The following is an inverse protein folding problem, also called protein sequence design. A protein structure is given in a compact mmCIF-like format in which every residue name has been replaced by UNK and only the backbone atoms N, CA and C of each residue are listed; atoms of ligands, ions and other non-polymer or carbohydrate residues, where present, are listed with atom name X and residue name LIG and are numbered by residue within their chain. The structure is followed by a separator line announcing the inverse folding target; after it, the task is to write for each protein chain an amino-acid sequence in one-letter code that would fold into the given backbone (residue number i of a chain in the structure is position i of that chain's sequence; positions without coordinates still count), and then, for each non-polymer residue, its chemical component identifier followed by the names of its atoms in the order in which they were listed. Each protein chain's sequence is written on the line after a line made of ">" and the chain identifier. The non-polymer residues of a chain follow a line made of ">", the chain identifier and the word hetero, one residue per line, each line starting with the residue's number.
data_IF_111374844330
#
_entry.id   IF_111374844330
#
_cell.length_a   1.000
_cell.length_b   1.000
_cell.length_c   1.000
_cell.angle_alpha   90.00
_cell.angle_beta   90.00
_cell.angle_gamma   90.00
#
_symmetry.space_group_name_H-M   'P 1'
#
loop_
_entity.id
_entity.type
_entity.pdbx_description
1 polymer ?
#
# COMPACT_ATOMS: atom_id res chain seq x y z
N UNK A 1 43.97 10.10 10.98
CA UNK A 1 42.97 9.25 10.88
C UNK A 1 43.18 7.91 11.20
N UNK A 2 42.85 6.74 12.53
CA UNK A 2 43.06 5.59 12.40
C UNK A 2 42.67 4.24 11.42
N UNK A 3 43.44 3.36 11.38
CA UNK A 3 42.18 2.27 10.66
C UNK A 3 41.32 2.11 10.97
N UNK A 4 41.50 2.02 13.05
CA UNK A 4 40.38 1.42 13.68
C UNK A 4 39.85 2.81 13.51
N UNK A 5 39.37 3.60 13.86
CA UNK A 5 38.17 4.60 13.44
C UNK A 5 37.49 4.40 12.09
N UNK A 6 38.26 4.20 10.88
CA UNK A 6 37.88 3.57 9.74
C UNK A 6 36.97 2.32 9.51
N UNK A 7 37.23 1.55 9.99
CA UNK A 7 36.70 -0.13 10.68
C UNK A 7 35.38 0.36 11.22
N UNK A 8 35.25 1.30 12.43
CA UNK A 8 34.40 1.40 12.87
C UNK A 8 33.17 1.83 12.33
N UNK A 9 33.78 3.13 11.56
CA UNK A 9 32.69 4.07 10.93
C UNK A 9 32.26 3.49 9.82
N UNK A 10 33.00 2.20 9.28
CA UNK A 10 32.24 1.06 8.11
C UNK A 10 31.09 0.46 8.70
N UNK A 11 31.53 -0.22 9.88
CA UNK A 11 30.73 -0.89 10.59
C UNK A 11 29.37 -0.45 11.36
N UNK A 12 29.40 0.73 11.71
CA UNK A 12 28.55 1.95 11.79
C UNK A 12 27.43 1.97 10.74
N UNK A 13 27.86 2.51 9.31
CA UNK A 13 27.64 2.55 8.07
C UNK A 13 26.97 1.23 7.85
N UNK A 14 27.63 0.01 7.59
CA UNK A 14 27.12 -1.39 7.75
C UNK A 14 25.61 -1.29 8.58
N UNK A 15 25.56 -1.38 9.79
CA UNK A 15 24.57 -2.00 10.83
C UNK A 15 23.46 -0.67 10.55
N UNK A 16 23.75 0.46 10.14
CA UNK A 16 22.61 2.20 9.91
C UNK A 16 21.76 1.25 8.58
N UNK A 17 22.22 1.21 7.81
CA UNK A 17 21.90 0.30 6.48
C UNK A 17 21.19 -0.88 6.18
N UNK A 18 21.62 -1.96 7.86
CA UNK A 18 21.12 -3.26 7.40
C UNK A 18 19.92 -2.67 8.80
N UNK A 19 19.62 -1.84 9.18
CA UNK A 19 18.44 -1.55 9.70
C UNK A 19 17.44 -0.84 8.94
N UNK A 20 17.93 -0.26 8.28
CA UNK A 20 16.87 0.43 7.35
C UNK A 20 16.83 -0.19 6.07
N UNK A 21 17.09 -1.22 5.57
CA UNK A 21 16.56 -2.33 4.75
C UNK A 21 15.57 -3.07 5.52
N UNK A 22 16.12 -3.44 6.98
CA UNK A 22 14.70 -4.05 7.49
C UNK A 22 13.51 -3.34 7.99
N UNK A 23 13.95 -2.20 8.23
CA UNK A 23 12.68 -1.28 8.28
C UNK A 23 11.35 -1.03 7.28
N UNK A 24 12.07 -0.57 6.18
CA UNK A 24 11.65 -1.01 4.67
C UNK A 24 11.09 -2.58 4.09
N UNK A 25 11.41 -3.56 4.61
CA UNK A 25 11.29 -4.97 3.92
C UNK A 25 9.84 -4.67 5.50
N UNK A 26 9.74 -4.74 6.02
CA UNK A 26 8.89 -4.84 7.32
C UNK A 26 7.64 -4.17 7.00
N UNK A 27 7.95 -2.84 6.62
CA UNK A 27 6.84 -1.59 5.96
C UNK A 27 6.35 -2.24 4.76
N UNK A 28 7.07 -3.26 3.75
CA UNK A 28 6.41 -3.65 2.25
C UNK A 28 5.24 -4.77 3.00
N UNK A 29 6.05 -5.20 3.76
CA UNK A 29 5.26 -6.79 4.11
C UNK A 29 4.02 -6.19 4.91
N UNK A 30 4.12 -5.36 5.59
CA UNK A 30 2.85 -4.62 6.14
C UNK A 30 1.85 -4.09 5.63
N UNK A 31 2.48 -3.47 3.99
CA UNK A 31 1.27 -2.80 2.85
C UNK A 31 1.06 -4.26 2.05
N UNK A 32 1.37 -5.12 2.14
CA UNK A 32 1.24 -6.18 1.22
C UNK A 32 0.06 -6.73 2.07
N UNK A 33 0.17 -7.44 3.14
CA UNK A 33 -0.94 -7.96 4.09
C UNK A 33 -1.99 -6.64 4.17
N UNK A 34 -2.06 -5.62 4.25
CA UNK A 34 -3.08 -4.51 4.22
C UNK A 34 -3.75 -4.89 2.78
N UNK A 35 -3.42 -4.90 1.73
CA UNK A 35 -3.54 -5.11 0.46
C UNK A 35 -4.57 -5.82 0.13
N UNK A 36 -3.96 -7.02 0.77
CA UNK A 36 -4.74 -8.43 0.18
C UNK A 36 -5.73 -8.37 1.65
N UNK A 37 -5.84 -8.04 2.30
CA UNK A 37 -6.81 -7.94 3.38
C UNK A 37 -7.94 -6.54 2.16
N UNK A 38 -7.99 -5.90 1.81
CA UNK A 38 -8.39 -4.30 1.35
C UNK A 38 -9.50 -5.39 0.16
N UNK A 39 -8.55 -6.23 -0.81
CA UNK A 39 -8.39 -6.87 -2.21
C UNK A 39 -9.86 -7.90 -1.70
N UNK A 40 -9.38 -8.93 -0.34
CA UNK A 40 -10.40 -9.21 -0.24
C UNK A 40 -12.14 -9.12 0.24
N UNK A 41 -11.72 -7.93 0.90
CA UNK A 41 -13.21 -7.08 1.13
C UNK A 41 -13.83 -6.95 -0.19
N UNK A 42 -13.00 -6.20 -1.00
CA UNK A 42 -13.61 -5.75 -2.56
C UNK A 42 -14.22 -6.86 -2.88
N UNK A 43 -13.31 -8.19 -2.75
CA UNK A 43 -14.22 -9.35 -3.64
C UNK A 43 -15.54 -9.75 -2.59
N UNK A 44 -15.48 -9.81 -1.46
CA UNK A 44 -16.70 -9.82 -0.76
C UNK A 44 -17.93 -8.99 -0.98
N UNK A 45 -17.44 -7.82 -1.48
CA UNK A 45 -18.46 -6.76 -1.94
C UNK A 45 -19.05 -6.73 -2.80
N UNK A 46 -18.15 -6.92 -3.76
CA UNK A 46 -18.44 -7.25 -5.41
C UNK A 46 -19.47 -8.72 -5.45
N UNK A 47 -19.36 -9.58 -4.77
CA UNK A 47 -20.21 -10.74 -4.38
C UNK A 47 -21.65 -10.55 -4.14
N UNK A 48 -21.86 -9.85 -2.96
CA UNK A 48 -22.91 -9.46 -2.22
C UNK A 48 -23.73 -8.80 -3.22
N UNK A 49 -23.12 -7.88 -4.22
CA UNK A 49 -23.68 -7.52 -5.46
C UNK A 49 -24.19 -8.33 -6.80
N UNK A 50 -22.90 -9.18 -6.62
CA UNK A 50 -23.27 -10.34 -7.55
C UNK A 50 -22.26 -10.12 -8.66
N UNK A 51 -21.20 -11.31 -8.78
CA UNK A 51 -20.36 -10.94 -10.02
C UNK A 51 -20.21 -10.25 -10.93
N UNK A 52 -21.27 -10.99 -11.51
CA UNK A 52 -22.33 -10.54 -12.91
C UNK A 52 -22.66 -9.34 -12.72
N UNK A 53 -23.53 -8.38 -11.77
CA UNK A 53 -23.75 -6.86 -12.01
C UNK A 53 -22.69 -6.15 -11.97
N UNK A 54 -22.05 -6.17 -10.69
CA UNK A 54 -20.90 -5.15 -10.36
C UNK A 54 -20.29 -4.37 -11.95
N UNK A 55 -19.96 -5.65 -12.92
CA UNK A 55 -19.23 -4.51 -14.09
C UNK A 55 -19.78 -3.81 -14.98
N UNK A 56 -21.67 -4.33 -14.89
CA UNK A 56 -22.43 -3.24 -15.65
C UNK A 56 -22.68 -2.10 -14.48
N UNK A 57 -23.02 -2.44 -13.22
CA UNK A 57 -22.93 -1.17 -12.72
C UNK A 57 -21.72 -0.13 -12.42
N UNK A 58 -20.65 -0.77 -12.35
CA UNK A 58 -19.65 0.11 -12.16
C UNK A 58 -19.21 0.70 -13.87
N UNK A 59 -19.63 0.34 -14.71
CA UNK A 59 -19.78 0.97 -16.13
C UNK A 59 -20.71 1.96 -16.25
N UNK A 60 -21.72 2.01 -15.65
CA UNK A 60 -22.77 2.86 -15.67
C UNK A 60 -24.06 2.58 -17.05
N UNK A 61 -23.66 1.33 -16.84
CA UNK A 61 -24.33 0.22 -18.05
C UNK A 61 -25.56 -0.08 -17.49
N UNK A 62 -26.08 -0.59 -16.49
CA UNK A 62 -26.96 -0.97 -15.27
C UNK A 62 -27.13 0.45 -14.41
N UNK A 63 -28.15 0.74 -14.22
CA UNK A 63 -28.40 1.74 -12.86
C UNK A 63 -29.40 0.48 -11.81
N UNK A 64 -29.31 0.98 -10.45
CA UNK A 64 -30.40 0.16 -9.32
C UNK A 64 -30.23 1.39 -8.39
N UNK A 65 -31.89 1.65 -8.13
CA UNK A 65 -32.47 2.00 -7.27
C UNK A 65 -32.44 1.33 -5.74
N UNK A 66 -31.30 0.20 -5.60
CA UNK A 66 -31.03 0.08 -4.36
C UNK A 66 -30.62 0.31 -3.65
N UNK A 67 -30.78 1.13 -2.57
CA UNK A 67 -30.10 1.42 -1.40
C UNK A 67 -28.93 0.70 -0.63
N UNK A 68 -28.95 -0.45 -0.71
CA UNK A 68 -27.99 -1.25 -0.36
C UNK A 68 -26.69 -1.85 -1.61
N UNK A 69 -27.35 -1.76 -2.88
CA UNK A 69 -26.17 -2.04 -4.27
C UNK A 69 -25.41 -0.60 -4.06
N UNK A 70 -26.24 0.67 -4.07
CA UNK A 70 -25.09 1.86 -3.94
C UNK A 70 -24.39 2.13 -2.99
N UNK A 71 -24.84 1.53 -1.69
CA UNK A 71 -23.70 1.50 -0.20
C UNK A 71 -22.54 0.33 -0.46
N UNK A 72 -22.99 -0.78 -1.25
CA UNK A 72 -21.75 -1.55 -1.73
C UNK A 72 -20.85 -0.86 -2.79
N UNK A 73 -21.38 -0.65 -4.07
CA UNK A 73 -20.78 -0.02 -4.46
C UNK A 73 -19.64 1.51 -3.75
N UNK A 74 -20.47 2.50 -3.24
CA UNK A 74 -19.82 3.59 -2.39
C UNK A 74 -18.48 2.98 -1.33
N UNK A 75 -18.28 1.61 -0.61
CA UNK A 75 -17.90 1.17 -0.17
C UNK A 75 -16.37 0.35 -0.93
N UNK A 76 -17.09 -0.14 -2.37
CA UNK A 76 -15.85 -0.59 -3.33
C UNK A 76 -15.04 0.54 -3.72
N UNK A 77 -15.69 2.04 -3.98
CA UNK A 77 -14.88 3.05 -4.16
C UNK A 77 -13.70 3.25 -3.08
N UNK A 78 -14.27 3.33 -2.00
CA UNK A 78 -13.69 4.27 -0.95
C UNK A 78 -12.51 2.89 -0.65
N UNK A 79 -12.76 1.28 -0.89
CA UNK A 79 -11.85 -0.18 -0.60
C UNK A 79 -10.84 0.19 -1.79
N UNK A 80 -10.96 0.55 -3.47
CA UNK A 80 -10.21 1.14 -4.33
C UNK A 80 -9.12 1.66 -4.30
N UNK A 81 -9.74 3.49 -3.43
CA UNK A 81 -8.65 4.33 -3.47
C UNK A 81 -7.81 4.08 -1.98
N UNK A 82 -8.48 3.21 -1.22
CA UNK A 82 -7.35 2.92 -0.57
C UNK A 82 -5.93 1.68 -0.70
N UNK A 83 -6.53 1.08 -1.82
CA UNK A 83 -5.63 0.10 -2.19
C UNK A 83 -4.55 0.97 -3.41
N UNK A 84 -5.38 2.30 -3.99
CA UNK A 84 -4.27 3.05 -4.73
C UNK A 84 -3.15 3.88 -3.93
N UNK A 85 -3.50 4.31 -2.86
CA UNK A 85 -2.67 4.36 -1.89
C UNK A 85 -1.82 3.57 -1.28
N UNK A 86 -2.08 2.58 -0.90
CA UNK A 86 -1.11 1.50 -0.85
C UNK A 86 -0.22 1.21 -2.15
N UNK A 87 -0.75 0.98 -2.98
CA UNK A 87 -0.18 0.93 -3.98
C UNK A 87 0.83 2.07 -4.60
N UNK A 88 0.63 3.28 -4.43
CA UNK A 88 1.76 4.28 -4.69
C UNK A 88 3.04 4.20 -3.19
N UNK A 89 2.81 3.73 -2.22
CA UNK A 89 3.15 4.39 -0.79
C UNK A 89 4.59 2.86 -1.39
N UNK A 90 3.88 1.70 -1.64
CA UNK A 90 5.02 0.68 -2.35
C UNK A 90 6.05 1.00 -3.23
N UNK A 91 5.31 1.99 -4.26
CA UNK A 91 5.95 2.16 -5.51
C UNK A 91 7.32 3.32 -4.79
N UNK A 92 6.57 4.42 -3.87
CA UNK A 92 7.54 5.12 -3.31
C UNK A 92 8.66 4.40 -2.60
N UNK A 93 8.25 3.33 -1.67
CA UNK A 93 9.32 2.47 -1.23
C UNK A 93 10.43 1.68 -1.66
N UNK A 94 9.95 1.40 -3.02
CA UNK A 94 11.09 0.63 -4.29
C UNK A 94 11.57 1.92 -5.11
N UNK A 95 11.19 3.18 -5.45
CA UNK A 95 11.85 4.05 -5.84
C UNK A 95 12.88 4.53 -4.94
N UNK A 96 12.53 4.77 -3.68
CA UNK A 96 13.24 4.89 -2.69
C UNK A 96 15.15 4.53 -2.83
N UNK A 97 15.94 5.04 -3.27
CA UNK A 97 17.14 4.65 -3.45
C UNK A 97 17.84 4.12 -1.96
N UNK A 98 18.43 3.24 -1.17
CA UNK A 98 18.84 2.83 0.11
C UNK A 98 19.79 4.03 0.44
N UNK A 99 19.55 4.56 1.73
CA UNK A 99 20.55 5.49 2.70
C UNK A 99 19.72 6.97 2.46
N UNK A 100 18.52 7.14 2.05
CA UNK A 100 17.77 8.10 2.15
C UNK A 100 16.27 8.17 2.92
N UNK A 101 16.10 8.87 4.47
CA UNK A 101 15.11 9.14 4.81
C UNK A 101 13.70 9.21 4.16
N UNK A 102 12.45 9.15 4.61
CA UNK A 102 11.67 9.38 4.04
C UNK A 102 11.54 10.91 4.14
N UNK A 103 11.33 12.22 3.34
CA UNK A 103 11.18 13.64 3.63
C UNK A 103 9.79 13.62 4.44
N UNK A 104 9.86 13.96 5.02
CA UNK A 104 8.49 13.87 5.95
C UNK A 104 7.95 15.28 5.37
N UNK A 105 7.15 15.91 4.88
CA UNK A 105 6.72 16.87 3.91
C UNK A 105 6.87 17.79 4.66
N UNK A 106 7.59 19.08 4.97
CA UNK A 106 7.61 20.33 6.02
C UNK A 106 6.49 21.20 5.24
N UNK A 107 5.49 21.51 5.73
CA UNK A 107 5.01 22.67 5.57
C UNK A 107 5.20 24.41 6.06
#
# INVERSE_FOLDING_TARGET
>A
MSFFDRVRDTMRETATAATEATKKQARRAQLEMRESRLEARVKREKTTIGEALYPLLASGELESDLAEVQTALNRIEVLNQQLAENAAELDALLAAPPGQPPQAGGS
#
